data_IF_536976898967
#
_entry.id   IF_536976898967
#
_cell.length_a   1.000
_cell.length_b   1.000
_cell.length_c   1.000
_cell.angle_alpha   90.00
_cell.angle_beta   90.00
_cell.angle_gamma   90.00
#
_symmetry.space_group_name_H-M   'P 1'
#
loop_
_entity.id
_entity.type
_entity.pdbx_description
1 polymer ?
#
# COMPACT_ATOMS: atom_id res chain seq x y z
N UNK A 1 -36.35 14.54 24.62
CA UNK A 1 -34.86 14.54 24.27
C UNK A 1 -34.11 14.35 24.13
N UNK A 2 -33.29 14.01 25.87
CA UNK A 2 -32.18 13.75 26.52
C UNK A 2 -31.46 12.48 25.40
N UNK A 3 -32.28 11.46 25.32
CA UNK A 3 -32.18 10.10 25.17
C UNK A 3 -32.03 9.94 23.30
N UNK A 4 -32.51 11.09 22.95
CA UNK A 4 -32.59 11.67 21.42
C UNK A 4 -30.93 12.06 21.32
N UNK A 5 -30.93 12.43 21.78
CA UNK A 5 -29.14 13.95 21.76
C UNK A 5 -28.41 12.47 21.76
N UNK A 6 -28.43 11.56 23.17
CA UNK A 6 -27.58 10.35 23.62
C UNK A 6 -27.19 9.41 22.49
N UNK A 7 -28.61 9.59 21.54
CA UNK A 7 -28.24 8.64 20.69
C UNK A 7 -27.35 8.62 19.61
N UNK A 8 -27.61 10.30 19.21
CA UNK A 8 -27.26 11.24 18.27
C UNK A 8 -26.01 11.28 18.29
N UNK A 9 -25.32 10.89 19.19
CA UNK A 9 -23.88 11.33 19.82
C UNK A 9 -22.74 10.49 19.42
N UNK A 10 -23.84 9.32 20.26
CA UNK A 10 -23.04 7.63 19.97
C UNK A 10 -22.83 7.41 18.63
N UNK A 11 -23.87 7.59 18.05
CA UNK A 11 -24.07 7.46 16.38
C UNK A 11 -22.76 8.62 15.55
N UNK A 12 -22.68 9.90 16.11
CA UNK A 12 -21.60 10.49 15.63
C UNK A 12 -20.09 9.83 15.59
N UNK A 13 -20.06 9.85 17.09
CA UNK A 13 -18.48 8.53 17.58
C UNK A 13 -18.45 7.40 16.99
N UNK A 14 -19.10 6.76 16.32
CA UNK A 14 -18.99 5.38 16.07
C UNK A 14 -18.44 5.16 14.44
N UNK A 15 -17.76 6.61 13.77
CA UNK A 15 -16.97 6.45 12.68
C UNK A 15 -15.93 5.55 12.26
N UNK A 16 -16.12 4.55 11.18
CA UNK A 16 -15.23 4.02 11.05
C UNK A 16 -13.77 4.57 10.73
N UNK A 17 -12.51 4.78 11.08
CA UNK A 17 -11.27 5.49 10.57
C UNK A 17 -10.79 4.30 9.98
N UNK A 18 -10.50 4.43 8.46
CA UNK A 18 -10.10 3.75 7.41
C UNK A 18 -9.07 4.87 7.39
N UNK A 19 -7.82 4.53 8.71
CA UNK A 19 -6.59 5.12 8.23
C UNK A 19 -5.42 4.45 7.21
N UNK A 20 -5.39 4.97 6.25
CA UNK A 20 -4.10 4.77 5.62
C UNK A 20 -2.71 4.26 6.30
N UNK A 21 -2.35 2.86 6.21
CA UNK A 21 -1.13 3.06 6.80
C UNK A 21 0.14 3.55 6.67
N UNK A 22 1.37 3.80 7.11
CA UNK A 22 2.19 4.30 6.03
C UNK A 22 2.32 3.88 4.87
N UNK A 23 2.73 2.47 4.76
CA UNK A 23 2.99 1.36 4.05
C UNK A 23 1.39 1.95 2.55
N UNK A 24 0.63 2.63 3.25
CA UNK A 24 -0.18 2.78 2.09
C UNK A 24 -0.10 4.18 1.10
N UNK A 25 0.42 5.26 2.11
CA UNK A 25 0.46 6.23 2.18
C UNK A 25 2.09 6.77 1.34
N UNK A 26 3.13 5.99 1.32
CA UNK A 26 4.03 5.85 0.60
C UNK A 26 3.93 5.70 -0.89
N UNK A 27 5.01 6.85 -1.75
CA UNK A 27 4.58 7.18 -2.93
C UNK A 27 5.78 6.52 -3.62
N UNK A 28 6.94 6.20 -3.56
CA UNK A 28 8.60 6.00 -3.51
C UNK A 28 8.93 4.76 -2.90
N UNK A 29 9.76 4.05 -3.41
CA UNK A 29 10.55 3.57 -2.98
C UNK A 29 11.57 4.02 -1.46
N UNK A 30 11.96 3.15 -0.46
CA UNK A 30 12.66 3.39 0.40
C UNK A 30 14.20 3.07 -0.15
N UNK A 31 15.04 4.32 0.01
CA UNK A 31 16.62 4.08 -0.57
C UNK A 31 17.09 2.76 0.24
N UNK A 32 18.04 2.32 -0.35
CA UNK A 32 18.89 1.60 0.62
C UNK A 32 18.66 0.07 -0.37
N UNK A 33 19.93 -0.80 -0.36
CA UNK A 33 20.18 -1.91 -0.41
C UNK A 33 19.01 -2.87 -0.97
N UNK A 34 18.26 -3.68 -1.62
CA UNK A 34 17.40 -4.52 -2.02
C UNK A 34 17.30 -5.63 -1.12
N UNK A 35 16.30 -5.33 -0.02
CA UNK A 35 15.87 -6.43 1.10
C UNK A 35 14.67 -6.55 1.22
N UNK A 36 14.44 -7.86 1.13
CA UNK A 36 12.92 -8.22 1.29
C UNK A 36 13.48 -8.98 2.60
N UNK A 37 12.36 -8.01 3.83
CA UNK A 37 12.44 -7.88 5.31
C UNK A 37 11.27 -8.94 5.69
N UNK A 38 11.17 -10.02 6.54
CA UNK A 38 10.07 -10.73 7.29
C UNK A 38 9.40 -11.28 6.21
N UNK A 39 8.02 -12.13 6.62
CA UNK A 39 7.56 -12.85 5.58
C UNK A 39 6.80 -12.86 4.33
N UNK A 40 5.84 -13.51 3.72
CA UNK A 40 5.42 -12.60 2.64
C UNK A 40 3.81 -11.82 2.88
N UNK A 41 3.15 -12.41 4.09
CA UNK A 41 2.02 -11.58 4.59
C UNK A 41 2.09 -11.24 5.83
N UNK A 42 3.74 -10.53 6.25
CA UNK A 42 3.92 -10.04 7.55
C UNK A 42 5.47 -9.99 7.41
N UNK A 43 5.37 -8.09 6.41
CA UNK A 43 6.76 -8.22 5.85
C UNK A 43 7.16 -6.75 5.20
N UNK A 44 8.13 -5.91 4.52
CA UNK A 44 8.52 -5.09 3.71
C UNK A 44 9.31 -5.05 3.02
N UNK A 45 9.63 -4.27 2.48
CA UNK A 45 11.15 -4.18 1.50
C UNK A 45 11.55 -2.69 1.39
N UNK A 46 12.96 -2.51 1.24
CA UNK A 46 13.75 -1.71 1.23
C UNK A 46 14.12 -1.80 -0.14
N UNK A 47 14.62 -0.71 -1.28
CA UNK A 47 15.40 -1.13 -2.13
C UNK A 47 14.42 -1.46 -3.19
N UNK A 48 13.02 -1.71 -3.46
CA UNK A 48 12.31 -2.05 -4.08
C UNK A 48 12.72 -1.17 -5.52
N UNK A 49 12.42 -1.98 -6.85
CA UNK A 49 12.57 -1.62 -7.48
C UNK A 49 11.02 -1.30 -8.64
N UNK A 50 10.48 -0.38 -9.67
CA UNK A 50 9.74 -0.25 -9.84
C UNK A 50 9.77 -1.28 -11.26
N UNK A 51 8.51 -2.07 -11.81
CA UNK A 51 8.54 -2.55 -13.15
C UNK A 51 8.21 -1.54 -13.77
N UNK A 52 9.04 -1.60 -15.41
CA UNK A 52 8.69 -0.95 -16.43
C UNK A 52 7.34 -0.42 -16.90
N UNK A 53 6.72 0.82 -16.98
CA UNK A 53 5.65 0.71 -17.49
C UNK A 53 5.12 0.20 -18.69
N UNK A 54 6.08 0.93 -19.57
CA UNK A 54 6.42 0.83 -20.59
C UNK A 54 6.73 -0.07 -21.17
N UNK A 55 6.77 -1.83 -21.83
CA UNK A 55 7.60 -2.46 -22.22
C UNK A 55 6.64 -3.42 -23.43
N UNK A 56 7.26 -4.01 -24.46
CA UNK A 56 6.70 -4.40 -25.69
C UNK A 56 6.36 -6.11 -25.26
N UNK A 57 6.58 -6.47 -24.47
CA UNK A 57 6.54 -8.04 -24.13
C UNK A 57 5.47 -8.22 -22.80
N UNK A 58 4.85 -6.84 -22.10
CA UNK A 58 3.59 -7.31 -21.12
C UNK A 58 3.22 -5.92 -20.89
N UNK A 59 1.91 -5.85 -20.22
CA UNK A 59 1.24 -4.54 -19.80
C UNK A 59 1.32 -4.35 -18.42
N UNK A 60 1.33 -3.54 -17.55
CA UNK A 60 0.99 -2.81 -16.22
C UNK A 60 -0.85 -2.62 -15.97
N UNK A 61 -1.32 -3.33 -15.51
CA UNK A 61 -2.79 -2.74 -14.98
C UNK A 61 -2.88 -2.06 -13.44
N UNK A 62 -3.77 -1.12 -13.50
CA UNK A 62 -4.20 -0.69 -12.17
C UNK A 62 -3.39 0.12 -11.38
N UNK A 63 -2.48 1.02 -12.57
CA UNK A 63 -1.25 1.88 -12.51
C UNK A 63 -1.37 2.96 -11.06
N UNK A 64 -2.59 3.49 -11.36
CA UNK A 64 -3.07 4.56 -10.54
C UNK A 64 -3.00 4.20 -8.97
N UNK A 65 -3.09 2.72 -8.83
CA UNK A 65 -2.60 2.33 -7.43
C UNK A 65 -1.36 2.06 -6.58
N UNK A 66 -0.49 2.72 -7.62
CA UNK A 66 0.94 2.78 -6.96
C UNK A 66 1.79 0.56 -6.80
N UNK A 67 1.14 -0.09 -7.14
CA UNK A 67 1.52 -1.31 -7.06
C UNK A 67 2.03 -2.42 -7.88
N UNK A 68 3.44 -1.72 -8.34
CA UNK A 68 3.94 -1.94 -9.25
C UNK A 68 5.59 -2.29 -9.11
N UNK A 69 5.82 -2.60 -7.52
CA UNK A 69 6.77 -2.42 -7.19
C UNK A 69 7.31 -3.94 -6.42
N UNK A 70 8.90 -4.20 -6.47
CA UNK A 70 9.08 -5.52 -5.81
C UNK A 70 10.52 -5.66 -5.81
N UNK A 71 10.87 -6.88 -5.63
CA UNK A 71 12.31 -6.95 -5.19
C UNK A 71 12.98 -7.18 -6.44
N UNK A 72 14.03 -6.99 -7.15
CA UNK A 72 14.66 -7.00 -8.53
C UNK A 72 14.88 -8.48 -8.74
N UNK A 73 14.83 -9.33 -8.02
CA UNK A 73 14.52 -10.48 -8.99
C UNK A 73 13.07 -10.83 -8.98
N UNK A 74 12.00 -10.53 -8.09
CA UNK A 74 10.62 -10.32 -8.97
C UNK A 74 10.61 -9.40 -10.55
N UNK A 75 10.98 -8.44 -10.67
CA UNK A 75 10.90 -7.90 -11.60
C UNK A 75 11.79 -8.20 -12.96
N UNK A 76 13.40 -9.01 -12.90
CA UNK A 76 13.30 -9.80 -13.49
C UNK A 76 12.90 -11.01 -14.30
N UNK A 77 12.31 -11.60 -12.99
CA UNK A 77 10.91 -13.03 -13.35
C UNK A 77 10.07 -12.62 -14.24
N UNK A 78 9.86 -11.19 -14.69
CA UNK A 78 8.25 -10.85 -14.97
C UNK A 78 9.28 -10.27 -16.26
#
# INVERSE_FOLDING_TARGET
MKKTVIALLALLASGTSLAATPWQKITQPVSGSPQSIGAFANGCIVGAQALPLNATSYQVMRTDQNRYFGHPDLVQFI
#
